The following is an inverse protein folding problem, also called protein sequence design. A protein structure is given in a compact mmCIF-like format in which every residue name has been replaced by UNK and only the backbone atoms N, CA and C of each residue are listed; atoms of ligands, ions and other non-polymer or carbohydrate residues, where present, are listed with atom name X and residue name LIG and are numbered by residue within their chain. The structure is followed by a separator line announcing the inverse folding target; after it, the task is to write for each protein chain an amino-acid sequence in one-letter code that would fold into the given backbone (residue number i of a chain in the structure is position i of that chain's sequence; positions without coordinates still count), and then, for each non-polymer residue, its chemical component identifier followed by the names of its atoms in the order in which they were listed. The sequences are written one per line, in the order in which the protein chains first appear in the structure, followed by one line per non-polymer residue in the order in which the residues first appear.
data_IF_304871298339
#
_entry.id   IF_304871298339
#
_cell.length_a   1.000
_cell.length_b   1.000
_cell.length_c   1.000
_cell.angle_alpha   90.00
_cell.angle_beta   90.00
_cell.angle_gamma   90.00
#
_symmetry.space_group_name_H-M   'P 1'
#
loop_
_entity.id
_entity.type
_entity.pdbx_description
1 polymer ?
#
# COMPACT_ATOMS: atom_id res chain seq x y z
N UNK A 1 3.66 -13.17 42.03
CA UNK A 1 2.76 -12.60 41.93
C UNK A 1 3.85 -11.19 41.44
N UNK A 2 5.15 -10.76 41.59
CA UNK A 2 4.98 -9.32 41.09
C UNK A 2 5.63 -9.83 39.35
N UNK A 3 5.52 -10.74 38.89
CA UNK A 3 6.05 -10.56 37.70
C UNK A 3 4.88 -10.91 36.74
N UNK A 4 4.33 -11.11 37.32
CA UNK A 4 2.56 -11.30 36.99
C UNK A 4 2.19 -9.63 36.17
N UNK A 5 2.48 -9.41 37.74
CA UNK A 5 1.99 -7.74 37.66
C UNK A 5 2.73 -6.89 36.92
N UNK A 6 4.02 -7.07 36.61
CA UNK A 6 4.94 -6.05 35.83
C UNK A 6 4.41 -6.54 34.40
N UNK A 7 4.35 -7.44 34.06
CA UNK A 7 3.98 -8.33 32.64
C UNK A 7 2.74 -7.67 32.62
N UNK A 8 1.41 -7.48 32.94
CA UNK A 8 0.20 -7.15 33.00
C UNK A 8 -0.25 -6.06 32.53
N UNK A 9 0.42 -4.87 33.03
CA UNK A 9 1.36 -3.69 33.28
C UNK A 9 1.62 -3.40 32.30
N UNK A 10 2.83 -4.00 31.58
CA UNK A 10 3.63 -3.69 30.12
C UNK A 10 2.14 -3.68 29.06
N UNK A 11 2.13 -5.06 29.14
CA UNK A 11 0.56 -5.55 28.30
C UNK A 11 -0.45 -3.82 28.16
N UNK A 12 -0.84 -3.89 29.58
CA UNK A 12 -1.78 -2.84 29.15
C UNK A 12 -1.50 -1.43 28.67
N UNK A 13 -0.11 -0.95 28.58
CA UNK A 13 0.65 0.03 28.30
C UNK A 13 0.39 -0.42 26.27
N UNK A 14 1.05 -1.29 26.19
CA UNK A 14 1.42 -1.34 24.78
C UNK A 14 0.69 -2.18 23.81
N UNK A 15 -0.61 -3.11 24.09
CA UNK A 15 -1.36 -3.61 23.42
C UNK A 15 -1.87 -2.59 22.29
N UNK A 16 -2.74 -1.77 23.67
CA UNK A 16 -3.47 -0.31 22.86
C UNK A 16 -2.67 0.04 21.63
N UNK A 17 -1.54 0.72 22.02
CA UNK A 17 -0.90 0.98 21.26
C UNK A 17 -0.67 0.49 19.88
N UNK A 18 -0.62 -0.49 19.91
CA UNK A 18 -0.20 -1.83 18.70
C UNK A 18 -1.43 -1.69 17.91
N UNK A 19 -2.94 -1.86 18.33
CA UNK A 19 -3.70 -2.03 18.08
C UNK A 19 -4.49 -0.68 17.03
N UNK A 20 -3.93 0.10 18.07
CA UNK A 20 -4.14 1.90 17.36
C UNK A 20 -3.58 2.05 16.37
N UNK A 21 -1.96 1.44 16.13
CA UNK A 21 -1.57 1.61 15.29
C UNK A 21 -1.61 0.75 13.82
N UNK A 22 -2.04 -0.31 14.03
CA UNK A 22 -2.63 -1.76 13.05
C UNK A 22 -3.75 -0.60 12.72
N UNK A 23 -4.57 -0.24 13.27
CA UNK A 23 -6.14 0.28 12.92
C UNK A 23 -5.96 1.85 11.62
N UNK A 24 -4.77 2.53 12.13
CA UNK A 24 -4.27 3.63 11.65
C UNK A 24 -3.58 2.97 10.00
N UNK A 25 -3.01 1.67 9.70
CA UNK A 25 -2.56 1.53 8.72
C UNK A 25 -3.91 0.82 8.23
N UNK A 26 -4.99 0.04 8.62
CA UNK A 26 -5.68 -0.19 7.97
C UNK A 26 -6.49 1.08 7.41
N UNK A 27 -6.40 2.58 7.92
CA UNK A 27 -7.01 3.45 7.55
C UNK A 27 -6.44 4.32 6.68
N UNK A 28 -5.84 3.60 6.46
CA UNK A 28 -4.65 4.90 5.44
C UNK A 28 -5.59 4.30 3.75
N UNK A 29 -5.54 5.91 3.63
CA UNK A 29 -6.50 5.80 1.83
C UNK A 29 -6.21 5.20 0.73
N UNK A 30 -7.11 4.54 0.04
CA UNK A 30 -6.33 4.04 -1.25
C UNK A 30 -5.73 4.98 -2.10
N UNK A 31 -4.53 4.25 -2.61
CA UNK A 31 -3.33 5.03 -3.15
C UNK A 31 -3.85 5.16 -4.29
N UNK A 32 -4.03 6.52 -4.21
CA UNK A 32 -4.21 7.66 -5.26
C UNK A 32 -2.96 8.02 -6.65
N UNK A 33 -3.41 8.05 -7.85
CA UNK A 33 -1.91 7.76 -8.53
C UNK A 33 -0.91 9.32 -8.59
N UNK A 34 -1.64 10.53 -8.03
CA UNK A 34 -1.21 12.01 -7.69
C UNK A 34 0.10 12.25 -7.17
N UNK A 35 1.06 12.71 -7.70
CA UNK A 35 2.41 12.73 -7.02
C UNK A 35 2.33 13.25 -5.69
N UNK A 36 1.60 14.89 -5.53
CA UNK A 36 1.36 15.28 -4.22
C UNK A 36 0.28 13.90 -2.90
N UNK A 37 -0.29 13.43 -3.56
CA UNK A 37 -0.87 12.62 -2.83
C UNK A 37 0.12 11.23 -2.45
N UNK A 38 0.54 10.96 -2.77
CA UNK A 38 2.02 9.81 -2.98
C UNK A 38 2.75 10.20 -1.90
N UNK A 39 3.04 11.30 -1.63
CA UNK A 39 4.13 11.79 -1.38
C UNK A 39 3.39 12.67 0.58
N UNK A 40 2.16 12.69 0.35
CA UNK A 40 1.61 12.90 1.74
C UNK A 40 1.42 11.17 2.29
N UNK A 41 1.02 10.19 1.65
CA UNK A 41 1.03 8.82 2.39
C UNK A 41 2.63 8.82 2.85
N UNK A 42 3.87 8.59 1.82
CA UNK A 42 4.75 8.44 2.36
C UNK A 42 5.34 9.04 3.55
N UNK A 43 4.81 10.52 3.92
CA UNK A 43 4.97 10.99 5.24
C UNK A 43 4.22 10.48 6.32
N UNK A 44 3.34 10.11 6.02
CA UNK A 44 2.28 9.12 7.25
C UNK A 44 2.81 7.87 7.85
N UNK A 45 3.12 6.93 6.59
CA UNK A 45 4.20 5.87 6.70
C UNK A 45 5.24 6.13 7.27
N UNK A 46 6.16 7.12 7.43
CA UNK A 46 7.36 7.55 7.74
C UNK A 46 7.17 8.33 9.38
N UNK A 47 5.71 8.90 10.09
CA UNK A 47 5.61 8.60 11.00
C UNK A 47 5.41 7.70 11.37
N UNK A 48 4.59 6.86 11.43
CA UNK A 48 4.28 5.39 11.50
C UNK A 48 5.22 4.65 12.04
N UNK A 49 6.20 4.77 11.33
CA UNK A 49 7.34 3.57 11.19
C UNK A 49 8.84 4.30 12.17
N UNK A 50 8.72 5.83 12.68
CA UNK A 50 9.38 6.22 13.37
C UNK A 50 8.67 5.99 14.99
N UNK A 51 7.01 6.02 14.76
CA UNK A 51 6.37 5.77 15.68
C UNK A 51 6.73 4.54 16.84
N UNK A 52 6.86 2.96 15.86
CA UNK A 52 7.47 1.77 15.71
C UNK A 52 8.74 1.83 16.73
N UNK A 53 10.25 2.63 15.70
CA UNK A 53 10.73 2.31 16.04
C UNK A 53 11.00 2.85 17.40
N UNK A 54 10.33 4.15 17.83
CA UNK A 54 10.27 4.29 19.27
C UNK A 54 9.66 3.57 20.61
N UNK A 55 8.80 2.46 19.99
CA UNK A 55 8.46 1.80 20.66
C UNK A 55 9.27 0.47 20.75
N UNK A 56 9.96 -0.05 19.61
CA UNK A 56 10.77 -1.08 19.75
C UNK A 56 11.59 -1.66 21.44
N UNK A 57 12.20 -0.40 22.26
CA UNK A 57 12.50 -1.01 23.62
C UNK A 57 11.38 -1.30 24.20
N UNK A 58 10.07 -1.07 24.15
CA UNK A 58 8.74 -1.22 25.22
C UNK A 58 8.81 -2.47 24.64
N UNK A 59 8.33 -2.97 23.30
CA UNK A 59 8.10 -4.13 23.20
C UNK A 59 9.09 -5.12 23.30
N UNK A 60 10.62 -4.91 23.17
CA UNK A 60 12.00 -6.21 24.18
C UNK A 60 11.57 -6.13 25.55
N UNK A 61 11.57 -5.15 25.96
CA UNK A 61 11.05 -5.02 27.40
C UNK A 61 9.78 -5.55 27.90
N UNK A 62 8.69 -5.80 27.20
CA UNK A 62 7.13 -6.73 27.05
C UNK A 62 7.57 -8.62 26.71
N UNK A 63 8.69 -8.57 26.20
CA UNK A 63 8.43 -9.78 25.55
C UNK A 63 9.77 -10.17 27.00
N UNK A 64 10.84 -9.66 27.37
CA UNK A 64 11.62 -10.26 28.53
C UNK A 64 10.86 -9.98 29.80
N UNK A 65 9.93 -9.31 29.87
CA UNK A 65 8.55 -9.38 31.02
C UNK A 65 8.24 -10.66 31.37
N UNK A 66 7.85 -10.85 29.87
CA UNK A 66 6.70 -12.46 30.16
C UNK A 66 7.26 -13.50 29.77
N UNK A 67 9.14 -13.69 29.30
CA UNK A 67 9.83 -15.11 29.26
C UNK A 67 10.10 -15.12 30.97
N UNK A 68 10.22 -13.64 31.69
CA UNK A 68 10.77 -13.86 33.20
C UNK A 68 9.56 -14.52 34.25
N UNK A 69 8.10 -13.88 33.24
CA UNK A 69 6.90 -14.40 34.16
C UNK A 69 6.95 -15.95 34.11
N UNK A 70 6.96 -16.41 32.44
CA UNK A 70 7.02 -17.74 32.09
C UNK A 70 8.47 -18.69 33.53
N UNK A 71 8.86 -17.96 33.32
CA UNK A 71 10.26 -18.70 34.17
C UNK A 71 10.01 -18.95 35.36
N UNK A 72 9.19 -17.61 35.95
CA UNK A 72 9.07 -17.51 37.51
C UNK A 72 7.60 -18.35 37.62
N UNK A 73 6.76 -18.81 37.16
CA UNK A 73 5.69 -19.55 37.49
C UNK A 73 5.08 -20.84 37.19
N UNK A 74 4.74 -21.62 37.83
CA UNK A 74 4.22 -23.06 36.99
C UNK A 74 3.12 -23.68 36.38
N UNK A 75 1.94 -22.51 36.60
CA UNK A 75 1.12 -22.50 36.17
C UNK A 75 0.41 -21.72 34.55
N UNK A 76 -0.42 -21.53 34.06
CA UNK A 76 -0.78 -20.71 32.87
C UNK A 76 0.46 -20.23 32.08
N UNK A 77 1.73 -20.74 31.86
CA UNK A 77 2.59 -20.78 30.99
C UNK A 77 2.39 -20.80 29.82
N UNK A 78 1.57 -21.44 29.07
CA UNK A 78 0.88 -21.20 27.70
C UNK A 78 0.40 -20.12 27.29
N UNK A 79 -0.63 -20.31 28.29
CA UNK A 79 -1.32 -18.48 28.52
C UNK A 79 -0.41 -17.55 27.68
N UNK A 80 0.71 -17.12 29.27
CA UNK A 80 1.36 -16.41 28.46
C UNK A 80 2.02 -16.29 27.49
N UNK A 81 2.61 -17.60 26.81
CA UNK A 81 3.75 -17.76 25.86
C UNK A 81 2.34 -17.33 24.61
N UNK A 82 1.25 -17.82 24.71
CA UNK A 82 0.34 -17.37 23.08
C UNK A 82 0.62 -15.89 23.70
N UNK A 83 0.04 -15.30 24.57
CA UNK A 83 -0.20 -13.74 24.34
C UNK A 83 1.67 -13.20 24.10
N UNK A 84 2.70 -13.50 24.34
CA UNK A 84 4.09 -12.69 23.58
C UNK A 84 4.29 -13.05 22.04
N UNK A 85 3.51 -14.79 22.09
CA UNK A 85 3.55 -14.73 20.34
C UNK A 85 2.89 -14.06 19.64
N UNK A 86 1.42 -14.12 20.13
CA UNK A 86 0.39 -13.51 18.80
C UNK A 86 0.95 -11.27 19.71
N UNK A 87 1.43 -11.28 20.05
CA UNK A 87 2.12 -9.34 20.25
C UNK A 87 3.31 -9.51 19.44
N UNK A 88 4.07 -10.68 19.50
CA UNK A 88 5.44 -10.30 18.43
C UNK A 88 5.33 -10.64 16.79
N UNK A 89 4.03 -11.41 16.45
CA UNK A 89 3.40 -11.78 14.77
C UNK A 89 3.05 -10.41 14.37
N UNK A 90 2.11 -9.88 15.35
CA UNK A 90 1.11 -8.39 15.38
C UNK A 90 2.55 -7.44 15.45
N UNK A 91 3.41 -7.30 15.81
CA UNK A 91 4.51 -6.70 15.65
C UNK A 91 5.23 -6.73 14.40
N UNK A 92 5.53 -7.47 14.21
CA UNK A 92 5.84 -7.87 12.68
C UNK A 92 5.83 -8.00 11.52
N UNK A 93 4.35 -8.20 11.90
CA UNK A 93 2.87 -7.55 10.89
C UNK A 93 2.78 -6.44 10.36
N UNK A 94 3.07 -5.29 11.47
CA UNK A 94 3.23 -4.24 10.98
C UNK A 94 4.15 -3.23 10.23
N UNK A 95 5.26 -3.66 11.27
CA UNK A 95 6.95 -3.84 10.22
C UNK A 95 6.64 -4.11 9.03
N UNK A 96 6.56 -5.30 8.24
CA UNK A 96 6.37 -5.49 7.25
C UNK A 96 5.10 -5.25 6.20
N UNK A 97 4.09 -4.99 7.08
CA UNK A 97 3.29 -3.99 6.20
C UNK A 97 3.80 -2.47 6.06
N UNK A 98 4.24 -1.81 6.39
CA UNK A 98 4.80 -0.20 6.58
C UNK A 98 6.10 -0.40 5.70
N UNK A 99 6.92 -1.47 5.63
CA UNK A 99 8.23 -1.61 3.94
C UNK A 99 7.48 -1.74 3.66
N UNK A 100 6.36 -2.91 3.25
CA UNK A 100 5.63 -2.79 1.45
C UNK A 100 5.04 -1.93 1.16
N UNK A 101 4.34 -1.24 2.16
CA UNK A 101 3.97 0.08 1.44
C UNK A 101 4.22 1.12 1.04
N UNK A 102 5.86 1.88 2.02
CA UNK A 102 6.72 2.52 1.35
C UNK A 102 7.53 2.04 0.06
N UNK A 103 7.64 1.08 -0.04
CA UNK A 103 8.80 0.44 -1.36
C UNK A 103 7.46 0.39 -2.17
N UNK A 104 6.01 0.40 -2.90
CA UNK A 104 5.29 0.53 -3.20
C UNK A 104 4.82 1.60 -3.90
N UNK A 105 5.00 2.80 -2.55
CA UNK A 105 4.68 4.13 -3.12
C UNK A 105 6.13 4.80 -3.67
N UNK A 106 7.39 4.54 -2.88
CA UNK A 106 8.68 4.88 -3.72
C UNK A 106 8.87 4.48 -4.92
N UNK A 107 8.08 3.16 -5.25
CA UNK A 107 8.39 2.90 -6.66
C UNK A 107 7.14 3.61 -7.93
N UNK A 108 6.13 3.61 -6.98
CA UNK A 108 5.25 4.66 -7.59
C UNK A 108 5.55 5.84 -8.25
N UNK A 109 5.97 6.81 -7.03
CA UNK A 109 6.47 7.90 -7.25
C UNK A 109 7.69 8.05 -8.46
N UNK A 110 8.44 7.34 -8.39
CA UNK A 110 9.76 7.19 -9.63
C UNK A 110 8.94 6.78 -10.53
N UNK A 111 8.05 6.06 -10.69
CA UNK A 111 7.72 6.05 -12.28
C UNK A 111 6.87 7.14 -12.95
N UNK A 112 6.16 7.56 -11.75
CA UNK A 112 5.16 8.51 -12.13
C UNK A 112 6.14 9.92 -12.74
N UNK A 113 7.60 10.29 -11.70
CA UNK A 113 8.18 11.07 -12.43
C UNK A 113 9.14 11.14 -13.62
N UNK A 114 9.57 9.87 -14.05
CA UNK A 114 9.85 9.45 -14.86
C UNK A 114 8.83 9.53 -16.25
N UNK A 115 7.61 9.32 -15.76
CA UNK A 115 6.24 9.37 -16.68
C UNK A 115 6.29 10.93 -17.57
N UNK A 116 5.84 12.01 -15.86
CA UNK A 116 5.71 13.04 -16.24
C UNK A 116 7.14 13.88 -16.75
N UNK A 117 8.17 13.53 -16.80
CA UNK A 117 9.60 14.09 -17.73
C UNK A 117 9.69 13.81 -19.43
N UNK A 118 8.78 12.65 -19.51
CA UNK A 118 8.56 12.33 -20.98
C UNK A 118 7.48 13.06 -21.38
N UNK A 119 6.18 13.47 -20.65
CA UNK A 119 5.41 14.13 -21.12
C UNK A 119 5.85 15.90 -21.08
N UNK A 120 6.22 16.05 -20.94
CA UNK A 120 7.46 17.24 -20.75
C UNK A 120 8.07 17.76 -21.82
N UNK A 121 9.10 15.94 -22.33
CA UNK A 121 10.01 16.24 -23.41
C UNK A 121 8.88 16.23 -24.23
N UNK A 122 8.12 15.87 -24.35
CA UNK A 122 6.83 16.09 -25.82
C UNK A 122 6.09 17.41 -25.98
N UNK A 123 6.08 18.45 -24.92
CA UNK A 123 5.37 19.45 -24.91
C UNK A 123 5.81 20.28 -26.00
N UNK A 124 6.95 20.64 -25.44
CA UNK A 124 7.91 21.75 -26.50
C UNK A 124 7.66 21.30 -28.57
N UNK A 125 8.04 20.03 -28.37
CA UNK A 125 8.05 19.08 -29.79
C UNK A 125 6.37 19.15 -30.62
N UNK A 126 5.59 18.84 -29.84
CA UNK A 126 4.05 19.19 -29.97
C UNK A 126 3.75 20.78 -30.56
N UNK A 127 4.14 21.28 -29.45
CA UNK A 127 3.89 22.92 -29.60
C UNK A 127 4.12 23.21 -30.94
N UNK A 128 5.64 22.82 -31.19
CA UNK A 128 5.74 23.30 -32.61
C UNK A 128 5.07 22.71 -33.64
N UNK A 129 5.03 21.21 -33.63
CA UNK A 129 3.76 20.91 -35.10
C UNK A 129 3.28 21.42 -35.01
N UNK A 130 1.97 22.58 -33.68
CA UNK A 130 0.37 23.02 -33.96
C UNK A 130 0.86 24.51 -34.74
N UNK A 131 2.12 24.89 -34.36
CA UNK A 131 2.65 26.28 -34.94
C UNK A 131 3.40 25.98 -36.34
N UNK A 132 3.17 25.11 -36.84
CA UNK A 132 3.94 24.80 -38.07
C UNK A 132 2.38 24.18 -38.87
N UNK A 133 1.49 24.09 -38.62
CA UNK A 133 -0.07 23.49 -39.16
C UNK A 133 -0.67 24.75 -39.20
N UNK A 134 -0.42 25.49 -38.28
CA UNK A 134 -0.72 26.79 -38.25
C UNK A 134 -0.61 27.56 -39.33
N UNK A 135 1.18 27.47 -39.27
CA UNK A 135 1.66 28.24 -40.93
C UNK A 135 1.62 28.08 -41.95
N UNK A 136 1.62 26.20 -42.19
CA UNK A 136 0.71 25.70 -43.53
C UNK A 136 -0.54 25.85 -43.68
N UNK A 137 -1.77 25.95 -42.74
CA UNK A 137 -2.90 26.69 -43.27
C UNK A 137 -2.98 27.74 -44.06
N UNK A 138 -1.68 29.25 -44.20
CA UNK A 138 -1.96 30.06 -44.60
C UNK A 138 -0.97 30.04 -46.06
N UNK A 139 -0.22 29.03 -45.91
CA UNK A 139 0.90 29.07 -47.33
C UNK A 139 0.47 27.96 -48.52
N UNK A 140 0.70 28.40 -49.62
CA UNK A 140 0.71 28.01 -50.97
C UNK A 140 0.76 26.41 -51.42
N UNK A 141 -0.22 25.85 -51.59
CA UNK A 141 -0.48 24.47 -51.72
C UNK A 141 0.98 23.66 -51.94
N UNK A 142 1.60 23.28 -52.61
CA UNK A 142 3.02 23.12 -52.81
C UNK A 142 3.54 23.12 -51.11
N UNK A 143 3.86 24.44 -50.64
CA UNK A 143 4.35 24.33 -49.61
C UNK A 143 3.55 24.05 -47.95
N UNK A 144 2.43 23.77 -48.23
CA UNK A 144 1.44 23.07 -47.23
C UNK A 144 1.56 21.85 -47.26
N UNK A 145 2.07 21.14 -48.70
CA UNK A 145 2.09 19.63 -48.58
C UNK A 145 3.44 19.33 -47.76
N UNK A 146 4.47 20.05 -48.22
CA UNK A 146 5.75 19.79 -47.51
C UNK A 146 5.55 20.18 -46.32
N UNK A 147 5.16 21.38 -45.53
CA UNK A 147 4.92 21.16 -44.43
C UNK A 147 4.23 20.33 -43.15
N UNK A 148 2.83 19.94 -44.15
CA UNK A 148 2.19 18.53 -43.33
C UNK A 148 3.01 17.70 -43.36
N UNK A 149 3.53 16.74 -44.30
CA UNK A 149 4.66 15.67 -44.62
C UNK A 149 5.25 15.48 -43.67
N UNK A 150 6.06 16.60 -43.22
CA UNK A 150 7.24 17.25 -42.19
C UNK A 150 6.92 17.09 -41.09
N UNK A 151 5.49 17.68 -40.33
CA UNK A 151 4.96 17.28 -39.31
C UNK A 151 4.27 15.83 -39.07
N UNK A 152 3.78 15.36 -39.83
CA UNK A 152 3.38 13.83 -39.95
C UNK A 152 4.93 12.67 -39.72
N UNK A 153 6.15 13.54 -39.80
CA UNK A 153 7.65 12.52 -39.69
C UNK A 153 7.87 13.22 -37.98
N UNK A 154 7.46 14.52 -37.85
CA UNK A 154 7.48 14.75 -36.47
C UNK A 154 6.79 14.11 -35.22
N UNK A 155 5.40 14.11 -35.54
CA UNK A 155 4.53 13.39 -34.97
C UNK A 155 5.06 11.70 -34.34
N UNK A 156 5.44 11.76 -35.46
CA UNK A 156 5.61 9.85 -35.82
C UNK A 156 6.70 9.64 -34.97
N UNK A 157 8.00 10.58 -34.61
CA UNK A 157 9.03 10.66 -34.30
C UNK A 157 8.91 11.05 -32.69
N UNK A 158 7.89 11.79 -32.09
CA UNK A 158 7.42 11.26 -30.57
C UNK A 158 6.41 10.54 -30.15
N UNK A 159 6.24 9.23 -30.88
CA UNK A 159 5.59 8.29 -30.06
C UNK A 159 6.70 7.29 -29.32
N UNK A 160 7.92 7.49 -30.18
CA UNK A 160 8.81 6.91 -29.75
C UNK A 160 9.10 7.42 -27.63
N UNK A 161 9.40 8.90 -27.63
CA UNK A 161 9.91 9.29 -26.09
C UNK A 161 8.86 9.17 -25.54
N UNK A 162 7.69 8.84 -25.53
CA UNK A 162 6.37 8.64 -24.88
C UNK A 162 6.46 7.04 -24.07
N UNK A 163 7.25 6.40 -24.99
CA UNK A 163 6.88 4.75 -24.90
C UNK A 163 5.31 4.60 -24.69
N UNK A 164 4.62 4.63 -25.36
CA UNK A 164 2.87 4.61 -25.08
C UNK A 164 2.63 3.09 -24.65
N UNK A 165 3.57 2.17 -25.60
CA UNK A 165 3.01 0.60 -25.35
C UNK A 165 3.60 0.31 -23.88
N UNK A 166 5.08 0.73 -23.49
CA UNK A 166 5.39 0.71 -22.53
C UNK A 166 4.74 0.75 -21.16
N UNK A 167 4.10 1.96 -21.46
CA UNK A 167 2.95 2.72 -20.43
C UNK A 167 1.95 1.61 -20.40
N UNK A 168 1.22 0.96 -21.72
CA UNK A 168 0.32 0.38 -22.31
C UNK A 168 0.56 -0.78 -20.98
N UNK A 169 1.56 -1.66 -21.31
CA UNK A 169 1.92 -2.83 -20.46
C UNK A 169 2.03 -2.43 -19.24
N UNK A 170 2.36 -1.61 -18.73
CA UNK A 170 2.63 -1.49 -16.52
C UNK A 170 0.99 -0.85 -16.42
N UNK A 171 0.45 -0.14 -17.00
CA UNK A 171 -0.99 -0.32 -16.69
C UNK A 171 -2.00 -1.32 -16.82
N UNK A 172 -1.58 -2.72 -17.87
CA UNK A 172 -2.17 -3.73 -17.96
C UNK A 172 -1.51 -4.62 -16.32
N UNK A 173 -0.85 -4.58 -16.53
CA UNK A 173 -0.26 -4.95 -15.02
C UNK A 173 -0.56 -4.53 -13.46
N UNK A 174 -0.85 -3.50 -13.34
CA UNK A 174 -1.72 -2.79 -12.69
C UNK A 174 -2.65 -2.89 -12.40
N UNK A 175 -3.76 -3.17 -13.43
CA UNK A 175 -4.66 -3.48 -13.35
C UNK A 175 -5.02 -5.30 -12.76
N UNK A 176 -4.28 -6.26 -13.68
CA UNK A 176 -4.20 -7.41 -13.38
C UNK A 176 -3.91 -7.73 -11.90
N UNK A 177 -3.08 -6.91 -11.22
CA UNK A 177 -3.01 -6.92 -9.64
C UNK A 177 -3.84 -6.22 -9.16
N UNK A 178 -4.84 -5.10 -9.20
CA UNK A 178 -5.67 -5.19 -8.98
C UNK A 178 -6.66 -5.90 -8.75
N UNK A 179 -7.40 -6.47 -10.02
CA UNK A 179 -8.34 -7.26 -9.76
C UNK A 179 -7.54 -8.74 -9.31
N UNK A 180 -6.64 -9.53 -8.71
CA UNK A 180 -6.08 -10.07 -8.20
C UNK A 180 -6.58 -9.67 -6.63
N UNK A 181 -6.48 -8.74 -6.25
CA UNK A 181 -6.11 -8.08 -4.76
C UNK A 181 -8.14 -8.20 -4.74
N UNK A 182 -8.72 -7.58 -5.57
CA UNK A 182 -10.44 -7.59 -5.78
C UNK A 182 -10.73 -8.97 -5.53
N UNK A 183 -10.27 -10.20 -6.44
CA UNK A 183 -10.70 -11.44 -6.14
C UNK A 183 -10.63 -12.14 -4.57
N UNK A 184 -9.34 -11.77 -4.24
CA UNK A 184 -8.65 -12.38 -2.89
C UNK A 184 -9.90 -11.90 -2.00
N UNK A 185 -10.15 -10.68 -2.18
CA UNK A 185 -11.12 -10.11 -1.01
C UNK A 185 -12.37 -10.66 -1.14
N UNK A 186 -13.32 -11.07 -2.27
CA UNK A 186 -14.37 -11.59 -2.91
C UNK A 186 -14.31 -12.94 -2.12
N UNK A 187 -13.30 -13.77 -2.22
CA UNK A 187 -13.05 -14.89 -1.75
C UNK A 187 -13.46 -14.94 -0.38
N UNK A 188 -12.59 -14.20 0.65
CA UNK A 188 -12.48 -13.61 1.55
C UNK A 188 -13.51 -13.56 2.63
N UNK A 189 -14.78 -13.05 2.04
CA UNK A 189 -16.08 -12.34 2.04
C UNK A 189 -16.84 -13.93 2.45
N UNK A 190 -16.95 -14.60 1.03
CA UNK A 190 -17.10 -15.54 0.91
C UNK A 190 -17.17 -16.80 1.82
N UNK A 191 -15.84 -16.95 2.70
CA UNK A 191 -15.65 -17.45 3.63
C UNK A 191 -16.10 -17.32 4.94
N UNK A 192 -16.24 -15.91 4.97
CA UNK A 192 -16.73 -15.27 6.44
C UNK A 192 -18.37 -15.44 6.02
N UNK A 193 -19.36 -15.32 5.08
CA UNK A 193 -20.09 -15.74 5.25
C UNK A 193 -20.85 -16.96 5.19
N UNK A 194 -19.81 -17.79 4.77
CA UNK A 194 -19.78 -19.30 4.90
C UNK A 194 -20.19 -19.67 6.40
N UNK A 195 -18.95 -18.85 7.15
CA UNK A 195 -18.51 -19.02 9.15
C UNK A 195 -20.15 -18.89 9.33
N UNK A 196 -20.45 -17.65 9.17
CA UNK A 196 -21.73 -17.08 9.90
C UNK A 196 -22.83 -17.95 9.77
N UNK A 197 -23.09 -18.17 8.43
CA UNK A 197 -24.96 -19.43 8.32
C UNK A 197 -23.79 -20.46 9.05
N UNK A 198 -23.22 -21.13 9.32
CA UNK A 198 -22.73 -22.17 10.15
C UNK A 198 -22.91 -21.69 11.09
N UNK A 199 -22.09 -21.09 11.91
CA UNK A 199 -22.87 -20.59 13.46
C UNK A 199 -24.21 -20.06 13.51
N UNK A 200 -24.75 -19.40 12.35
CA UNK A 200 -26.23 -19.23 12.94
C UNK A 200 -27.14 -20.62 12.84
N UNK A 201 -26.84 -21.89 12.27
CA UNK A 201 -27.33 -23.28 12.59
C UNK A 201 -26.66 -24.15 13.77
N UNK A 202 -25.76 -23.60 14.19
CA UNK A 202 -25.08 -24.44 15.04
C UNK A 202 -25.63 -23.52 16.65
N UNK A 203 -25.75 -21.82 16.48
CA UNK A 203 -26.67 -21.28 17.43
C UNK A 203 -28.09 -21.57 17.65
N UNK A 204 -28.52 -22.00 16.42
CA UNK A 204 -30.44 -22.49 16.29
C UNK A 204 -30.19 -23.88 17.25
N UNK A 205 -29.35 -24.98 16.84
CA UNK A 205 -29.31 -26.23 17.23
C UNK A 205 -29.32 -26.02 19.07
N UNK A 206 -28.46 -25.21 19.54
CA UNK A 206 -27.87 -24.97 20.99
C UNK A 206 -29.46 -24.44 21.54
N UNK A 207 -30.66 -23.20 20.78
CA UNK A 207 -31.72 -23.30 21.26
C UNK A 207 -32.53 -23.96 21.09
N UNK A 208 -32.93 -25.12 20.19
CA UNK A 208 -33.60 -26.48 19.92
C UNK A 208 -33.15 -27.36 21.33
N UNK A 209 -32.50 -27.45 22.00
CA UNK A 209 -31.49 -28.43 22.75
C UNK A 209 -31.98 -28.00 24.21
N UNK A 210 -31.83 -26.35 24.78
CA UNK A 210 -32.24 -25.52 26.15
C UNK A 210 -33.63 -25.21 26.14
#
# INVERSE_FOLDING_TARGET
MEHCRKYSKAQESFLPWLSDTEERLLKLPPTTFTKKEVERQLRELQQIRNDIWKRSGEFENNKTLGETFISACDVDQEVVRNQIDSMKERWDRINNEVLQHVEFLESTLRKLGEFLERVRGVEAPLQRCEERLEAASSAPPHAAHDAVARVADQLHALRAPLQVEGLRKQLGKLDERARSKEQDLDDTLSKLEAFYKAYDAVMEDVQEVT
#
